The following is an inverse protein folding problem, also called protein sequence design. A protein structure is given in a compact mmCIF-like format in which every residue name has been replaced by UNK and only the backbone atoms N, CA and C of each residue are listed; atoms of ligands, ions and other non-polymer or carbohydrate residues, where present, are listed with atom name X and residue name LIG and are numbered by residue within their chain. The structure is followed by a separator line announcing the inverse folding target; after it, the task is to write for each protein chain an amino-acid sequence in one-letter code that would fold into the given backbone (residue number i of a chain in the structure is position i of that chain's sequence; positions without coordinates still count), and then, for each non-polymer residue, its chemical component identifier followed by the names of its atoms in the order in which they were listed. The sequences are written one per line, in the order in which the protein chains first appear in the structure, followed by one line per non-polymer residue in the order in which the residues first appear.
data_IF_944285636949
#
_entry.id   IF_944285636949
#
_cell.length_a   1.000
_cell.length_b   1.000
_cell.length_c   1.000
_cell.angle_alpha   90.00
_cell.angle_beta   90.00
_cell.angle_gamma   90.00
#
_symmetry.space_group_name_H-M   'P 1'
#
loop_
_entity.id
_entity.type
_entity.pdbx_description
1 polymer ?
#
# COMPACT_ATOMS: atom_id res chain seq x y z
N UNK A 1 -34.21 -18.07 -9.03
CA UNK A 1 -32.70 -18.68 -8.89
C UNK A 1 -31.89 -17.98 -9.13
N UNK A 2 -31.44 -16.86 -8.37
CA UNK A 2 -30.55 -15.40 -8.77
C UNK A 2 -29.20 -16.29 -8.44
N UNK A 3 -28.15 -17.01 -9.31
CA UNK A 3 -26.63 -16.79 -8.89
C UNK A 3 -26.14 -15.30 -8.56
N UNK A 4 -26.57 -15.29 -7.16
CA UNK A 4 -25.50 -14.04 -6.95
C UNK A 4 -24.21 -14.20 -6.79
N UNK A 5 -23.29 -14.19 -7.87
CA UNK A 5 -22.02 -14.31 -8.29
C UNK A 5 -21.56 -12.58 -7.50
N UNK A 6 -21.56 -12.82 -6.28
CA UNK A 6 -20.96 -11.60 -5.28
C UNK A 6 -19.84 -12.01 -5.03
N UNK A 7 -18.63 -11.49 -5.48
CA UNK A 7 -17.15 -11.40 -4.91
C UNK A 7 -16.73 -12.64 -4.46
N UNK A 8 -15.68 -13.05 -5.32
CA UNK A 8 -14.34 -13.84 -5.16
C UNK A 8 -13.99 -12.89 -3.46
N UNK A 9 -13.52 -13.98 -2.85
CA UNK A 9 -13.56 -13.87 -1.59
C UNK A 9 -11.65 -12.29 -1.46
N UNK A 10 -12.24 -11.33 -1.55
CA UNK A 10 -11.06 -10.30 -2.07
C UNK A 10 -10.61 -9.81 -0.57
N UNK A 11 -11.50 -9.80 0.26
CA UNK A 11 -10.91 -9.28 1.68
C UNK A 11 -10.23 -10.20 2.69
N UNK A 12 -10.53 -11.46 2.18
CA UNK A 12 -9.59 -12.40 2.34
C UNK A 12 -8.15 -12.81 1.73
N UNK A 13 -7.88 -12.83 0.65
CA UNK A 13 -6.94 -12.33 -0.56
C UNK A 13 -5.78 -11.26 -0.09
N UNK A 14 -6.53 -9.91 0.13
CA UNK A 14 -5.47 -8.91 0.84
C UNK A 14 -5.06 -9.34 2.45
N UNK A 15 -5.77 -10.04 2.88
CA UNK A 15 -5.43 -10.49 4.42
C UNK A 15 -4.26 -11.86 3.77
N UNK A 16 -4.02 -12.22 3.18
CA UNK A 16 -2.47 -13.22 2.71
C UNK A 16 -1.62 -12.77 1.97
N UNK A 17 -1.92 -11.38 1.07
CA UNK A 17 -0.91 -10.59 0.63
C UNK A 17 0.60 -10.39 1.42
N UNK A 18 1.48 -10.83 1.31
CA UNK A 18 2.78 -10.94 1.99
C UNK A 18 3.73 -10.07 0.97
N UNK A 19 3.43 -9.63 0.14
CA UNK A 19 4.50 -8.97 -1.31
C UNK A 19 3.73 -8.06 -2.49
N UNK A 20 3.75 -6.85 -2.32
CA UNK A 20 3.54 -6.02 -3.68
C UNK A 20 3.93 -5.45 -4.09
N UNK A 21 4.18 -5.97 -5.47
CA UNK A 21 4.81 -4.58 -6.48
C UNK A 21 4.26 -3.99 -7.14
N UNK A 22 4.60 -2.99 -6.96
CA UNK A 22 3.99 -1.25 -7.99
C UNK A 22 4.66 -0.45 -8.29
N UNK A 23 5.52 -0.52 -8.90
CA UNK A 23 6.57 -0.16 -9.96
C UNK A 23 5.88 0.38 -10.87
N UNK A 24 6.09 1.84 -11.66
CA UNK A 24 5.72 2.24 -12.85
C UNK A 24 4.75 2.45 -12.94
N UNK A 25 3.27 2.62 -11.96
CA UNK A 25 2.29 2.93 -12.14
C UNK A 25 1.67 4.08 -12.03
N UNK A 26 2.28 5.24 -12.02
CA UNK A 26 2.14 6.53 -12.34
C UNK A 26 1.01 6.62 -10.92
N UNK A 27 1.16 6.38 -9.44
CA UNK A 27 0.70 6.49 -8.24
C UNK A 27 1.09 8.02 -7.79
N UNK A 28 -0.11 8.93 -8.06
CA UNK A 28 0.23 10.47 -7.68
C UNK A 28 0.12 10.76 -6.66
N UNK A 29 0.73 12.22 -6.13
CA UNK A 29 0.47 12.67 -5.20
C UNK A 29 -0.61 12.19 -3.81
N UNK A 30 -1.92 12.43 -4.49
CA UNK A 30 -2.96 12.03 -3.68
C UNK A 30 -2.89 10.71 -2.90
N UNK A 31 -2.11 10.28 -3.20
CA UNK A 31 -1.74 8.40 -2.80
C UNK A 31 -0.84 8.59 -1.70
N UNK A 32 0.05 9.62 -1.15
CA UNK A 32 0.39 9.77 0.17
C UNK A 32 0.00 9.51 1.60
N UNK A 33 -1.54 10.03 1.52
CA UNK A 33 -2.39 10.02 2.75
C UNK A 33 -3.28 8.33 2.36
N UNK A 34 -3.36 7.94 1.48
CA UNK A 34 -3.80 6.35 1.42
C UNK A 34 -2.78 5.48 1.67
N UNK A 35 -1.80 5.67 1.28
CA UNK A 35 -0.73 4.85 1.69
C UNK A 35 -0.41 5.08 3.24
N UNK A 36 -0.35 6.07 4.13
CA UNK A 36 0.06 5.94 5.16
C UNK A 36 -1.30 5.43 6.13
N UNK A 37 -2.08 5.41 5.31
CA UNK A 37 -3.73 5.00 6.23
C UNK A 37 -3.94 3.22 5.90
N UNK A 38 -3.55 3.04 4.73
CA UNK A 38 -3.13 1.63 4.10
C UNK A 38 -2.42 0.39 5.13
N UNK A 39 -1.20 1.03 5.11
CA UNK A 39 -0.18 0.88 6.19
C UNK A 39 -0.45 0.72 7.73
N UNK A 40 -0.99 1.76 8.22
CA UNK A 40 -1.32 1.75 9.51
C UNK A 40 -2.26 0.43 9.99
N UNK A 41 -3.11 0.07 8.99
CA UNK A 41 -4.38 -1.04 8.88
C UNK A 41 -3.41 -2.44 8.04
N UNK A 42 -2.80 -2.40 7.56
CA UNK A 42 -2.03 -3.60 7.23
C UNK A 42 -1.48 -4.11 8.32
N UNK A 43 -1.70 -5.68 8.26
CA UNK A 43 -0.82 -6.41 9.35
C UNK A 43 -0.50 -7.95 8.68
N UNK A 44 -0.36 -7.83 7.24
CA UNK A 44 -0.09 -8.94 6.29
C UNK A 44 1.32 -8.95 5.44
N UNK A 45 1.39 -7.54 5.07
CA UNK A 45 2.40 -7.15 4.02
C UNK A 45 3.31 -7.12 4.65
N UNK A 46 4.63 -7.62 4.27
CA UNK A 46 5.49 -8.23 4.69
C UNK A 46 6.97 -7.20 3.83
N UNK A 47 6.20 -7.26 2.25
CA UNK A 47 7.44 -6.70 1.55
C UNK A 47 6.21 -5.24 0.30
N UNK A 48 6.76 -4.29 0.48
CA UNK A 48 6.23 -3.43 -0.54
C UNK A 48 7.65 -2.79 -1.49
N UNK A 49 7.13 -2.77 -3.23
CA UNK A 49 7.78 -1.93 -3.48
C UNK A 49 6.93 -1.34 -5.06
N UNK A 50 7.47 0.16 -4.82
CA UNK A 50 6.94 1.05 -6.06
C UNK A 50 7.25 2.13 -6.54
N UNK A 51 8.56 1.53 -6.69
CA UNK A 51 9.86 2.46 -7.30
C UNK A 51 9.38 3.09 -8.81
N UNK A 52 9.87 4.35 -9.38
CA UNK A 52 9.02 5.03 -10.46
C UNK A 52 7.83 5.05 -10.43
N UNK A 53 7.07 5.82 -9.29
CA UNK A 53 6.17 6.46 -9.16
C UNK A 53 6.15 8.14 -9.16
N UNK A 54 4.81 8.25 -9.16
CA UNK A 54 4.54 10.12 -8.71
C UNK A 54 3.88 10.42 -7.49
N UNK A 55 4.71 9.67 -6.06
CA UNK A 55 4.15 9.68 -5.10
C UNK A 55 5.24 11.46 -4.73
N UNK A 56 4.14 11.98 -4.66
CA UNK A 56 4.58 13.50 -3.54
C UNK A 56 4.18 13.30 -2.22
N UNK A 57 5.08 13.48 -1.31
CA UNK A 57 5.22 13.61 -0.09
C UNK A 57 4.79 15.12 0.00
N UNK A 58 3.18 15.57 0.14
CA UNK A 58 3.11 16.71 0.15
C UNK A 58 3.06 17.23 2.09
N UNK A 59 2.83 16.05 2.70
CA UNK A 59 3.11 16.40 4.58
C UNK A 59 3.48 14.86 4.50
N UNK A 60 5.03 14.88 4.60
CA UNK A 60 5.55 13.61 5.26
C UNK A 60 5.34 12.71 6.62
N UNK A 61 4.47 13.47 7.41
CA UNK A 61 4.05 12.46 8.55
C UNK A 61 2.93 12.20 8.19
N UNK A 62 2.46 11.44 6.93
CA UNK A 62 1.26 10.66 6.49
C UNK A 62 2.08 9.24 6.11
N UNK A 63 2.74 9.15 5.39
CA UNK A 63 3.29 7.80 5.45
C UNK A 63 4.11 7.63 6.33
N UNK A 64 4.72 8.03 7.08
CA UNK A 64 5.67 8.34 8.36
C UNK A 64 4.82 7.72 9.44
N UNK A 65 3.46 8.03 9.93
CA UNK A 65 2.77 7.60 10.79
C UNK A 65 1.93 5.86 10.22
N UNK A 66 1.96 5.78 9.31
CA UNK A 66 1.95 4.41 8.97
C UNK A 66 2.77 3.54 8.97
N UNK A 67 3.81 4.11 8.90
CA UNK A 67 4.82 3.01 8.79
C UNK A 67 5.36 2.49 10.33
N UNK A 68 5.00 3.52 10.71
CA UNK A 68 5.50 3.39 12.29
C UNK A 68 4.24 2.82 13.37
N UNK A 69 3.22 2.39 12.78
CA UNK A 69 2.11 1.55 13.34
C UNK A 69 2.10 -0.24 12.61
N UNK A 70 2.71 0.14 11.08
CA UNK A 70 2.98 -0.92 10.83
C UNK A 70 4.12 -2.06 11.30
N UNK A 71 3.45 -3.12 11.77
CA UNK A 71 4.36 -4.34 12.71
C UNK A 71 5.42 -5.35 12.24
N UNK A 72 4.28 -5.55 10.57
CA UNK A 72 4.66 -6.32 9.68
C UNK A 72 5.33 -6.40 8.38
N UNK A 73 5.66 -5.26 7.81
CA UNK A 73 6.29 -4.58 6.56
C UNK A 73 8.18 -4.09 7.56
N UNK A 74 8.86 -5.35 6.59
CA UNK A 74 10.09 -5.24 7.09
C UNK A 74 11.09 -4.89 5.48
N UNK A 75 10.26 -5.25 4.36
CA UNK A 75 10.54 -4.66 3.35
C UNK A 75 10.25 -3.23 2.38
N UNK A 76 10.60 -2.04 2.63
CA UNK A 76 9.94 -0.54 1.46
C UNK A 76 11.25 -0.28 0.66
N UNK A 77 10.44 -0.28 -0.46
CA UNK A 77 11.18 0.36 -1.54
C UNK A 77 10.44 1.44 -2.64
N UNK A 78 10.96 2.44 -2.11
CA UNK A 78 10.14 3.80 -3.14
C UNK A 78 10.96 4.63 -3.72
N UNK A 79 12.07 4.20 -4.32
CA UNK A 79 13.14 4.33 -5.03
C UNK A 79 12.52 5.41 -6.33
N UNK A 80 12.81 6.55 -6.37
CA UNK A 80 12.37 7.27 -7.86
C UNK A 80 10.54 7.51 -7.42
N UNK A 81 10.67 8.17 -6.19
CA UNK A 81 9.75 8.34 -5.91
C UNK A 81 10.05 10.11 -5.80
N UNK A 82 9.05 11.02 -5.36
CA UNK A 82 8.94 12.48 -4.74
C UNK A 82 8.98 12.25 -3.02
N UNK A 83 9.49 11.95 -2.64
CA UNK A 83 8.48 11.75 -1.29
C UNK A 83 9.47 12.34 -0.24
#
# INVERSE_FOLDING_TARGET
MSLHLEYIHLPAFIQTLTTLYLSANQIGAKSERYLGAALKKNTTLVTLVFIYNQIKAQDPQYPSEGLRKNTTLTTLNVDNNQM
#
